data_IF_976448800260
#
_entry.id   IF_976448800260
#
_cell.length_a   1.000
_cell.length_b   1.000
_cell.length_c   1.000
_cell.angle_alpha   90.00
_cell.angle_beta   90.00
_cell.angle_gamma   90.00
#
_symmetry.space_group_name_H-M   'P 1'
#
loop_
_entity.id
_entity.type
_entity.pdbx_description
1 polymer ?
#
# COMPACT_ATOMS: atom_id res chain seq x y z
N UNK A 1 -12.44 -26.03 12.52
CA UNK A 1 -11.02 -25.96 12.92
C UNK A 1 -10.80 -26.70 14.43
N UNK A 2 -10.83 -27.84 14.52
CA UNK A 2 -10.28 -29.07 15.41
C UNK A 2 -8.81 -28.33 15.95
N UNK A 3 -8.42 -28.15 15.00
CA UNK A 3 -6.69 -27.38 15.46
C UNK A 3 -6.65 -26.72 16.03
N UNK A 4 -7.35 -25.46 16.37
CA UNK A 4 -7.65 -24.12 17.26
C UNK A 4 -9.35 -24.53 17.86
N UNK A 5 -9.15 -24.81 19.15
CA UNK A 5 -10.08 -25.33 19.91
C UNK A 5 -10.84 -24.12 20.86
N UNK A 6 -10.61 -23.46 20.79
CA UNK A 6 -10.70 -21.83 21.12
C UNK A 6 -11.19 -20.79 19.93
N UNK A 7 -10.83 -20.71 18.75
CA UNK A 7 -11.08 -20.24 17.85
C UNK A 7 -12.60 -20.69 17.33
N UNK A 8 -13.52 -19.32 17.19
CA UNK A 8 -14.80 -19.50 16.26
C UNK A 8 -14.39 -19.36 15.07
N UNK A 9 -14.40 -20.48 14.27
CA UNK A 9 -14.25 -20.10 12.59
C UNK A 9 -15.18 -18.73 11.58
N UNK A 10 -14.40 -18.20 10.89
CA UNK A 10 -15.90 -17.60 9.89
C UNK A 10 -15.68 -18.16 8.74
N UNK A 11 -17.41 -18.00 8.58
CA UNK A 11 -18.10 -18.65 7.12
C UNK A 11 -18.49 -17.66 6.65
N UNK A 12 -18.61 -17.83 5.40
CA UNK A 12 -19.67 -17.16 4.56
C UNK A 12 -20.40 -18.14 3.33
N UNK A 13 -21.31 -17.88 3.29
CA UNK A 13 -22.59 -18.54 2.08
C UNK A 13 -23.36 -17.18 1.22
N UNK A 14 -22.34 -16.27 0.25
CA UNK A 14 -23.02 -15.22 -0.04
C UNK A 14 -23.75 -15.76 -1.31
N UNK A 15 -23.66 -16.69 -1.96
CA UNK A 15 -23.65 -17.30 -3.66
C UNK A 15 -24.73 -18.42 -3.94
N UNK A 16 -25.01 -18.76 -2.48
CA UNK A 16 -25.71 -20.34 -2.49
C UNK A 16 -26.22 -20.06 -0.81
N UNK A 17 -27.80 -20.28 -1.06
CA UNK A 17 -28.89 -19.98 0.01
C UNK A 17 -28.23 -21.44 1.22
N UNK A 18 -27.65 -21.09 2.63
CA UNK A 18 -27.21 -21.47 3.59
C UNK A 18 -27.38 -20.78 4.78
N UNK A 19 -27.68 -21.58 6.22
CA UNK A 19 -27.74 -20.99 7.36
C UNK A 19 -26.82 -21.89 8.05
N UNK A 20 -25.96 -21.31 9.06
CA UNK A 20 -25.14 -22.15 10.11
C UNK A 20 -24.95 -21.31 11.31
N UNK A 21 -24.02 -21.88 12.30
CA UNK A 21 -23.62 -21.45 13.38
C UNK A 21 -22.12 -21.34 13.90
N UNK A 22 -21.05 -20.82 13.64
CA UNK A 22 -19.83 -21.03 14.30
C UNK A 22 -20.12 -20.98 15.76
N UNK A 23 -19.16 -22.08 16.08
CA UNK A 23 -18.37 -22.24 17.70
C UNK A 23 -17.43 -22.65 17.77
N UNK A 24 -16.52 -22.59 18.91
CA UNK A 24 -15.25 -23.08 19.45
C UNK A 24 -15.21 -24.62 19.41
N UNK A 25 -14.42 -25.37 19.20
CA UNK A 25 -14.61 -26.71 19.39
C UNK A 25 -14.66 -27.08 21.21
N UNK A 26 -14.22 -26.59 21.39
CA UNK A 26 -14.44 -26.69 23.44
C UNK A 26 -15.98 -26.32 23.64
N UNK A 27 -16.84 -25.32 22.91
CA UNK A 27 -17.76 -25.57 23.38
C UNK A 27 -18.84 -26.26 22.42
N UNK A 28 -18.52 -26.66 21.11
CA UNK A 28 -19.17 -27.92 20.60
C UNK A 28 -18.99 -29.31 21.59
N UNK A 29 -18.34 -29.85 21.67
CA UNK A 29 -17.53 -30.68 22.71
C UNK A 29 -18.99 -30.75 24.09
N UNK A 30 -19.22 -29.66 24.01
CA UNK A 30 -20.03 -29.39 25.39
C UNK A 30 -21.37 -29.66 25.68
N UNK A 31 -21.76 -29.60 24.11
CA UNK A 31 -23.23 -29.98 23.62
C UNK A 31 -24.03 -31.17 23.64
N UNK A 32 -25.06 -31.36 24.70
CA UNK A 32 -25.14 -32.38 24.89
C UNK A 32 -26.49 -32.84 23.74
N UNK A 33 -26.61 -34.08 23.52
CA UNK A 33 -27.75 -34.78 23.08
C UNK A 33 -29.19 -34.16 23.41
N UNK A 34 -30.09 -33.60 22.30
CA UNK A 34 -31.33 -33.40 22.58
C UNK A 34 -31.60 -32.03 21.37
N UNK A 35 -32.59 -31.92 21.88
CA UNK A 35 -33.59 -30.58 20.70
C UNK A 35 -33.50 -29.72 21.13
N UNK A 36 -32.58 -28.31 20.48
CA UNK A 36 -32.71 -27.48 19.88
C UNK A 36 -33.06 -26.74 19.84
N UNK A 37 -33.93 -25.62 20.05
CA UNK A 37 -34.18 -24.26 18.99
C UNK A 37 -33.30 -23.05 18.67
N UNK A 38 -33.36 -23.55 17.35
CA UNK A 38 -32.50 -22.61 16.85
C UNK A 38 -33.16 -21.71 16.19
N UNK A 39 -32.56 -20.59 16.12
CA UNK A 39 -33.33 -18.90 15.74
C UNK A 39 -31.83 -18.27 14.99
N UNK A 40 -32.63 -18.07 13.93
CA UNK A 40 -31.58 -16.82 13.22
C UNK A 40 -32.60 -15.93 12.17
N UNK A 41 -32.55 -14.80 12.80
CA UNK A 41 -33.27 -13.45 12.68
C UNK A 41 -33.01 -12.33 11.61
N UNK A 42 -32.84 -13.55 10.26
CA UNK A 42 -32.06 -12.87 8.97
C UNK A 42 -32.99 -12.52 7.48
N UNK A 43 -32.60 -11.18 6.90
CA UNK A 43 -33.43 -10.96 5.68
C UNK A 43 -32.64 -10.76 4.35
N UNK A 44 -33.17 -11.79 3.83
CA UNK A 44 -32.25 -11.88 2.23
C UNK A 44 -33.27 -11.48 1.10
N UNK A 45 -33.05 -10.40 0.55
CA UNK A 45 -33.69 -9.73 -0.48
C UNK A 45 -33.35 -9.23 -1.28
N UNK A 46 -34.33 -8.54 -2.39
CA UNK A 46 -33.48 -7.85 -3.36
C UNK A 46 -33.43 -6.32 -2.60
N UNK A 47 -32.07 -5.67 -3.25
CA UNK A 47 -31.83 -4.34 -2.76
C UNK A 47 -30.62 -3.51 -3.45
N UNK A 48 -29.40 -3.31 -2.23
CA UNK A 48 -28.39 -2.74 -3.03
C UNK A 48 -26.71 -3.05 -2.48
N UNK A 49 -26.42 -3.03 -3.44
CA UNK A 49 -24.73 -3.41 -2.98
C UNK A 49 -24.07 -1.66 -2.68
N UNK A 50 -23.45 -1.70 -1.20
CA UNK A 50 -22.88 -0.49 -0.88
C UNK A 50 -21.40 -0.31 -1.20
N UNK A 51 -21.14 0.90 -1.73
CA UNK A 51 -19.69 1.10 -1.78
C UNK A 51 -19.37 2.57 -1.33
N UNK A 52 -18.05 2.96 -0.76
CA UNK A 52 -17.84 4.35 -0.42
C UNK A 52 -16.81 4.64 -1.66
N UNK A 53 -16.91 5.95 -1.92
CA UNK A 53 -15.78 6.52 -2.84
C UNK A 53 -15.26 7.83 -2.31
N UNK A 54 -14.10 8.51 -2.10
CA UNK A 54 -13.57 9.61 -1.77
C UNK A 54 -12.50 9.76 -3.35
N UNK A 55 -12.95 11.09 -3.54
CA UNK A 55 -11.57 11.62 -4.94
C UNK A 55 -11.26 12.80 -3.80
N UNK A 56 -10.04 13.03 -4.04
CA UNK A 56 -9.66 14.32 -3.42
C UNK A 56 -8.43 14.62 -4.75
N UNK A 57 -8.87 15.95 -5.44
CA UNK A 57 -8.31 16.24 -6.36
C UNK A 57 -6.77 17.12 -6.22
N UNK A 58 -5.83 16.21 -7.31
CA UNK A 58 -4.78 17.25 -7.10
C UNK A 58 -4.30 17.84 -8.36
N UNK A 59 -3.16 18.42 -8.92
CA UNK A 59 -3.00 19.22 -9.95
C UNK A 59 -3.53 18.61 -11.42
N UNK A 60 -3.10 17.61 -11.42
CA UNK A 60 -3.24 16.68 -12.17
C UNK A 60 -4.36 16.02 -11.97
N UNK A 61 -5.05 15.70 -13.12
CA UNK A 61 -5.88 14.00 -13.72
C UNK A 61 -5.75 12.89 -13.22
N UNK A 62 -4.23 12.82 -13.64
CA UNK A 62 -3.44 11.30 -13.25
C UNK A 62 -4.22 10.79 -11.60
N UNK A 63 -4.35 9.76 -11.77
CA UNK A 63 -4.70 9.17 -10.18
C UNK A 63 -3.69 8.17 -9.38
N UNK A 64 -3.47 8.23 -8.05
CA UNK A 64 -3.20 7.07 -7.50
C UNK A 64 -4.50 6.70 -6.89
N UNK A 65 -4.28 5.33 -6.73
CA UNK A 65 -5.79 4.48 -6.34
C UNK A 65 -5.24 3.68 -5.38
N UNK A 66 -6.53 4.08 -4.46
CA UNK A 66 -6.10 3.21 -2.81
C UNK A 66 -7.51 2.40 -2.99
N UNK A 67 -7.49 1.41 -2.64
CA UNK A 67 -8.37 0.11 -2.42
C UNK A 67 -8.51 -0.65 -0.86
N UNK A 68 -9.53 -0.95 -0.32
CA UNK A 68 -9.90 -1.75 0.89
C UNK A 68 -11.17 -2.23 1.27
N UNK A 69 -11.13 -3.06 1.47
CA UNK A 69 -12.33 -3.31 1.96
C UNK A 69 -13.28 -3.49 2.63
N UNK A 70 -14.61 -3.41 3.07
CA UNK A 70 -15.71 -3.46 4.58
C UNK A 70 -16.35 -4.46 4.30
N UNK A 71 -16.56 -5.76 3.73
CA UNK A 71 -17.06 -6.86 4.04
C UNK A 71 -17.15 -8.07 4.94
N UNK A 72 -15.73 -8.05 5.61
CA UNK A 72 -15.36 -8.78 7.32
C UNK A 72 -16.09 -7.97 8.10
N UNK A 73 -16.70 -9.07 8.65
CA UNK A 73 -17.63 -8.32 10.31
C UNK A 73 -16.67 -8.89 11.69
N UNK A 74 -16.73 -8.51 12.51
CA UNK A 74 -15.78 -8.30 13.08
C UNK A 74 -14.65 -9.42 13.74
N UNK A 75 -13.55 -8.88 13.13
CA UNK A 75 -12.16 -9.57 12.52
C UNK A 75 -11.29 -8.19 12.90
N UNK A 76 -9.96 -8.35 12.96
CA UNK A 76 -9.13 -7.06 13.52
C UNK A 76 -8.00 -6.89 12.06
N UNK A 77 -7.15 -7.91 11.62
CA UNK A 77 -6.55 -7.66 10.97
C UNK A 77 -6.65 -8.21 9.60
N UNK A 78 -7.57 -9.09 9.38
CA UNK A 78 -8.59 -9.18 8.52
C UNK A 78 -10.06 -9.00 8.31
N UNK A 79 -10.60 -8.06 8.29
CA UNK A 79 -10.33 -6.79 7.63
C UNK A 79 -10.11 -5.29 8.64
N UNK A 80 -10.81 -4.70 9.63
CA UNK A 80 -10.86 -3.27 10.00
C UNK A 80 -9.47 -2.91 10.11
N UNK A 81 -7.69 -3.26 9.98
CA UNK A 81 -6.82 -2.94 10.03
C UNK A 81 -7.01 -2.22 8.49
N UNK A 82 -7.49 -2.36 7.56
CA UNK A 82 -7.02 -1.53 6.14
C UNK A 82 -7.89 -0.56 6.14
N UNK A 83 -9.21 -0.41 6.37
CA UNK A 83 -10.23 0.83 6.12
C UNK A 83 -9.40 2.04 7.33
N UNK A 84 -9.31 1.35 8.91
CA UNK A 84 -8.71 1.88 9.66
C UNK A 84 -7.95 2.44 9.07
N UNK A 85 -6.45 2.00 8.57
CA UNK A 85 -5.04 2.74 8.28
C UNK A 85 -5.37 3.72 6.61
N UNK A 86 -5.97 3.25 5.55
CA UNK A 86 -6.50 4.28 4.53
C UNK A 86 -7.45 5.01 5.02
N UNK A 87 -8.16 5.35 5.98
CA UNK A 87 -8.94 6.42 6.44
C UNK A 87 -8.16 7.72 6.84
N UNK A 88 -7.54 6.70 8.04
CA UNK A 88 -5.83 7.85 8.69
C UNK A 88 -5.33 8.37 7.13
N UNK A 89 -5.00 7.73 6.19
CA UNK A 89 -4.16 7.92 5.08
C UNK A 89 -4.62 8.93 3.99
N UNK A 90 -6.10 8.98 4.17
CA UNK A 90 -7.00 9.96 3.41
C UNK A 90 -7.00 11.16 4.09
N UNK A 91 -6.89 11.45 5.28
CA UNK A 91 -6.65 12.53 6.33
C UNK A 91 -5.80 13.24 6.08
N UNK A 92 -4.64 12.44 5.90
CA UNK A 92 -3.14 12.76 5.82
C UNK A 92 -2.90 13.56 4.09
N UNK A 93 -3.02 12.85 3.48
CA UNK A 93 -3.20 13.09 1.91
C UNK A 93 -3.93 14.37 2.14
N UNK A 94 -4.95 14.50 2.61
CA UNK A 94 -5.94 15.66 2.39
C UNK A 94 -5.12 16.75 3.35
N UNK A 95 -4.21 16.31 4.11
CA UNK A 95 -3.12 17.52 4.65
C UNK A 95 -2.49 17.86 3.82
N UNK A 96 -1.86 17.04 2.98
CA UNK A 96 -0.22 17.39 2.22
C UNK A 96 -0.51 18.71 0.53
N UNK A 97 0.30 18.67 0.14
CA UNK A 97 0.71 19.71 -0.91
C UNK A 97 0.27 18.32 -1.76
N UNK A 98 -0.45 18.17 -3.32
CA UNK A 98 -0.22 16.77 -4.01
C UNK A 98 -0.50 17.02 -5.40
N UNK A 99 0.71 16.85 -6.44
CA UNK A 99 0.13 16.37 -8.04
C UNK A 99 -0.67 15.63 -8.72
N UNK A 100 -1.09 14.55 -8.05
CA UNK A 100 -1.64 13.81 -8.11
C UNK A 100 -3.10 13.55 -7.52
N UNK A 101 -4.58 13.16 -8.43
CA UNK A 101 -5.67 13.31 -7.86
C UNK A 101 -5.78 11.61 -7.09
N UNK A 102 -6.10 11.29 -5.94
CA UNK A 102 -6.45 10.43 -5.26
C UNK A 102 -8.08 9.85 -5.12
N UNK A 103 -8.20 8.54 -5.58
CA UNK A 103 -9.38 7.58 -5.59
C UNK A 103 -9.15 7.00 -4.61
N UNK A 104 -10.17 7.05 -3.31
CA UNK A 104 -9.90 6.15 -2.58
C UNK A 104 -11.26 5.63 -2.68
N UNK A 105 -11.10 4.22 -2.16
CA UNK A 105 -12.47 3.56 -2.19
C UNK A 105 -12.46 2.48 -1.04
N UNK A 106 -14.03 2.02 -0.83
CA UNK A 106 -14.10 1.26 0.36
C UNK A 106 -15.38 0.39 0.15
N UNK A 107 -14.96 -0.70 -0.37
CA UNK A 107 -15.81 -2.15 -1.49
C UNK A 107 -16.26 -3.36 -0.58
N UNK A 108 -17.28 -4.19 -1.00
CA UNK A 108 -16.84 -5.00 -0.54
C UNK A 108 -16.25 -6.36 -1.27
N UNK A 109 -15.52 -6.72 -0.76
CA UNK A 109 -14.12 -7.81 -1.45
C UNK A 109 -14.64 -8.32 -2.77
N UNK A 110 -14.29 -8.47 -3.88
CA UNK A 110 -14.37 -8.85 -4.96
C UNK A 110 -15.54 -8.83 -5.97
N UNK A 111 -16.83 -8.78 -4.98
CA UNK A 111 -18.50 -8.20 -5.96
C UNK A 111 -17.92 -6.96 -5.87
N UNK A 112 -17.73 -6.33 -5.11
CA UNK A 112 -17.74 -4.24 -4.56
C UNK A 112 -16.37 -4.24 -5.77
N UNK A 113 -15.18 -4.69 -6.20
CA UNK A 113 -14.22 -4.34 -6.97
C UNK A 113 -14.03 -4.09 -8.24
N UNK A 114 -15.51 -5.63 -8.69
CA UNK A 114 -16.07 -6.37 -10.21
C UNK A 114 -17.15 -4.79 -10.49
N UNK A 115 -17.79 -4.97 -9.45
CA UNK A 115 -18.84 -3.78 -9.42
C UNK A 115 -18.51 -2.45 -10.09
N UNK A 116 -17.22 -1.70 -9.11
CA UNK A 116 -16.77 -0.88 -9.37
C UNK A 116 -16.18 -0.39 -10.45
N UNK A 117 -15.22 -1.65 -11.28
CA UNK A 117 -14.81 -1.58 -12.31
C UNK A 117 -15.57 -1.98 -13.45
N UNK A 118 -16.79 -2.26 -13.13
CA UNK A 118 -17.85 -2.55 -14.72
C UNK A 118 -18.27 -0.78 -14.60
N UNK A 119 -18.42 0.11 -13.85
CA UNK A 119 -18.70 1.63 -14.11
C UNK A 119 -17.70 2.61 -14.42
N UNK A 120 -16.36 2.09 -14.17
CA UNK A 120 -15.15 3.17 -14.52
C UNK A 120 -14.47 2.50 -15.01
N UNK A 121 -13.72 1.27 -15.39
CA UNK A 121 -12.87 0.32 -16.25
C UNK A 121 -11.90 1.79 -16.54
N UNK A 122 -12.98 2.16 -18.08
CA UNK A 122 -12.41 3.48 -18.86
C UNK A 122 -11.58 3.89 -18.14
N UNK A 123 -12.26 4.95 -17.54
CA UNK A 123 -11.40 6.42 -16.80
C UNK A 123 -10.20 5.63 -15.98
N UNK A 124 -10.06 4.35 -15.18
CA UNK A 124 -8.85 4.24 -14.65
C UNK A 124 -8.14 3.55 -15.12
N UNK A 125 -7.93 3.09 -16.05
CA UNK A 125 -7.02 2.86 -17.27
C UNK A 125 -6.38 3.47 -17.78
N UNK A 126 -7.10 5.35 -17.94
CA UNK A 126 -7.00 6.07 -18.63
C UNK A 126 -5.90 6.98 -17.38
N UNK A 127 -6.13 6.74 -16.07
CA UNK A 127 -6.08 7.79 -15.08
C UNK A 127 -5.00 7.14 -14.35
N UNK A 128 -5.39 6.22 -13.75
CA UNK A 128 -4.33 5.56 -12.82
C UNK A 128 -3.15 5.18 -13.58
N UNK A 129 -2.49 5.95 -12.42
CA UNK A 129 -0.60 6.18 -12.73
C UNK A 129 0.01 4.79 -11.98
N UNK A 130 -0.41 4.64 -10.52
CA UNK A 130 -0.08 3.79 -9.53
C UNK A 130 -1.13 3.36 -8.80
N UNK A 131 -0.86 2.75 -7.37
CA UNK A 131 -2.02 2.55 -6.13
C UNK A 131 -1.80 0.97 -5.73
N UNK A 132 -3.02 1.25 -4.72
CA UNK A 132 -2.19 -0.20 -3.84
C UNK A 132 -3.70 -0.70 -3.29
N UNK A 133 -3.61 -1.94 -3.02
CA UNK A 133 -4.90 -2.63 -2.13
C UNK A 133 -4.25 -3.14 -0.72
N UNK A 134 -5.24 -2.56 0.28
CA UNK A 134 -4.55 -2.22 1.61
C UNK A 134 -5.58 -3.18 2.54
N UNK A 135 -4.65 -4.44 2.86
CA UNK A 135 -5.03 -4.98 3.91
C UNK A 135 -4.15 -5.21 4.91
N UNK A 136 -4.58 -6.27 5.73
CA UNK A 136 -3.38 -7.02 7.24
C UNK A 136 -2.53 -6.32 7.09
N UNK A 137 -2.65 -5.24 7.80
CA UNK A 137 -1.89 -4.19 8.14
C UNK A 137 -1.75 -3.74 9.46
N UNK A 138 -2.44 -4.53 10.21
CA UNK A 138 -2.60 -4.36 11.84
C UNK A 138 -1.66 -5.34 12.94
N UNK A 139 -1.09 -6.03 12.37
CA UNK A 139 -0.34 -7.14 12.71
C UNK A 139 1.46 -6.70 13.33
N UNK A 140 2.01 -6.80 14.32
CA UNK A 140 3.26 -7.11 14.80
C UNK A 140 4.66 -7.74 13.79
N UNK A 141 4.28 -8.69 12.94
CA UNK A 141 5.13 -9.45 12.26
C UNK A 141 5.71 -8.80 10.79
N UNK A 142 6.82 -9.20 10.25
CA UNK A 142 7.35 -9.26 8.82
C UNK A 142 6.36 -8.49 8.05
N UNK A 143 6.59 -7.52 7.18
CA UNK A 143 5.93 -6.46 6.04
C UNK A 143 6.14 -7.59 4.94
N UNK A 144 5.07 -7.60 4.30
CA UNK A 144 4.36 -8.50 2.94
C UNK A 144 4.48 -7.30 2.23
N UNK A 145 5.19 -8.20 0.70
CA UNK A 145 5.02 -7.20 -0.58
C UNK A 145 4.43 -8.37 -1.31
N UNK A 146 3.26 -8.05 -2.36
CA UNK A 146 2.36 -8.69 -3.02
C UNK A 146 2.48 -7.46 -4.26
N UNK A 147 3.12 -8.50 -5.74
CA UNK A 147 3.51 -6.98 -6.71
C UNK A 147 1.81 -7.30 -7.64
N UNK A 148 2.04 -6.02 -8.55
CA UNK A 148 0.95 -6.34 -9.96
C UNK A 148 1.54 -7.37 -10.29
N UNK A 149 0.27 -7.81 -11.25
CA UNK A 149 0.60 -8.94 -12.29
C UNK A 149 1.95 -8.50 -13.06
N UNK A 150 1.87 -6.96 -13.76
CA UNK A 150 3.05 -6.81 -14.48
C UNK A 150 4.36 -7.14 -13.99
N UNK A 151 4.30 -6.63 -12.74
CA UNK A 151 5.72 -6.75 -11.57
C UNK A 151 6.58 -5.69 -11.79
N UNK A 152 6.60 -4.51 -12.61
CA UNK A 152 7.66 -3.54 -12.48
C UNK A 152 6.71 -2.30 -12.63
N UNK A 153 5.17 -1.74 -12.19
CA UNK A 153 4.65 -0.89 -12.44
C UNK A 153 5.10 0.12 -11.23
N UNK A 154 5.43 0.87 -11.18
CA UNK A 154 5.39 2.29 -10.45
C UNK A 154 5.30 2.02 -8.70
N UNK A 155 4.06 1.36 -8.95
CA UNK A 155 3.61 0.61 -7.90
C UNK A 155 4.39 -0.21 -7.08
N UNK A 156 4.85 -1.19 -7.72
CA UNK A 156 5.80 -2.40 -7.30
C UNK A 156 7.32 -1.97 -7.10
N UNK A 157 7.75 -0.73 -8.02
CA UNK A 157 8.87 -0.45 -7.63
C UNK A 157 9.33 0.50 -6.40
N UNK A 158 8.20 1.60 -6.33
CA UNK A 158 7.96 1.75 -5.17
C UNK A 158 8.01 1.49 -3.77
N UNK A 159 6.82 0.08 -3.32
CA UNK A 159 6.67 -0.63 -2.80
C UNK A 159 8.35 -1.11 -2.15
N UNK A 160 8.77 -1.65 -3.22
CA UNK A 160 10.22 -2.40 -2.92
C UNK A 160 11.14 -1.40 -2.01
N UNK A 161 11.08 -0.73 -2.78
CA UNK A 161 12.13 0.56 -2.53
C UNK A 161 12.04 1.22 -1.17
N UNK A 162 10.79 0.97 -0.88
CA UNK A 162 10.22 1.60 0.74
C UNK A 162 10.79 0.79 1.60
N UNK A 163 10.26 -0.83 1.01
CA UNK A 163 9.95 -1.37 2.40
C UNK A 163 11.46 -2.24 2.14
N UNK A 164 12.43 -2.18 1.67
CA UNK A 164 13.92 -1.93 1.46
C UNK A 164 14.81 -1.12 2.70
N UNK A 165 14.16 0.15 1.98
CA UNK A 165 14.65 1.14 3.70
C UNK A 165 14.23 1.70 4.28
N UNK A 166 12.87 1.47 4.73
CA UNK A 166 11.75 1.60 5.65
C UNK A 166 11.94 -0.03 6.54
N UNK A 167 11.61 -1.13 6.10
CA UNK A 167 11.46 -2.31 7.19
C UNK A 167 12.24 -2.91 7.57
N UNK A 168 13.31 -3.90 8.55
CA UNK A 168 14.33 -4.38 8.42
C UNK A 168 14.54 -5.64 8.05
N UNK A 169 13.32 -5.70 7.14
CA UNK A 169 13.34 -7.20 6.26
C UNK A 169 11.61 -7.33 5.93
N UNK A 170 11.44 -7.91 4.79
CA UNK A 170 9.98 -7.97 4.03
C UNK A 170 9.56 -9.46 3.30
N UNK A 171 8.91 -10.28 3.21
CA UNK A 171 8.50 -11.14 2.52
C UNK A 171 8.27 -10.96 1.16
N UNK A 172 8.36 -11.15 0.35
CA UNK A 172 7.97 -11.30 -1.42
C UNK A 172 7.34 -12.49 -1.48
N UNK A 173 6.16 -12.15 -1.94
CA UNK A 173 4.87 -12.89 -2.94
C UNK A 173 5.03 -13.01 -4.41
N UNK A 174 4.87 -13.92 -5.08
CA UNK A 174 4.91 -13.41 -6.66
C UNK A 174 3.11 -13.02 -7.15
N UNK A 175 2.49 -12.74 -7.71
CA UNK A 175 1.31 -12.42 -8.07
C UNK A 175 0.80 -14.00 -8.47
N UNK A 176 1.04 -14.98 -8.51
CA UNK A 176 0.20 -16.59 -8.32
C UNK A 176 -0.48 -16.93 -6.95
N UNK A 177 0.13 -15.76 -5.78
CA UNK A 177 0.17 -15.79 -4.05
C UNK A 177 -1.74 -14.72 -3.65
N UNK A 178 -1.75 -14.31 -4.89
CA UNK A 178 -2.46 -13.50 -4.67
C UNK A 178 -4.30 -14.06 -4.24
N UNK A 179 -4.85 -13.04 -3.36
CA UNK A 179 -6.04 -13.25 -2.87
C UNK A 179 -6.98 -12.20 -2.65
N UNK A 180 -7.09 -11.03 -3.14
CA UNK A 180 -7.79 -10.21 -2.23
C UNK A 180 -8.04 -9.53 -3.75
N UNK A 181 -8.34 -8.15 -4.09
CA UNK A 181 -9.21 -7.13 -4.61
C UNK A 181 -8.27 -6.96 -6.07
N UNK A 182 -6.67 -6.73 -5.73
CA UNK A 182 -5.62 -6.95 -7.00
C UNK A 182 -5.74 -8.05 -7.74
N UNK A 183 -6.55 -8.55 -7.45
CA UNK A 183 -6.80 -9.90 -8.88
C UNK A 183 -8.34 -9.62 -9.75
N UNK A 184 -8.68 -8.69 -9.37
CA UNK A 184 -9.76 -8.03 -10.44
C UNK A 184 -9.31 -6.70 -11.00
N UNK A 185 -8.53 -5.66 -10.02
CA UNK A 185 -7.48 -4.58 -10.40
C UNK A 185 -6.74 -5.27 -11.80
N UNK A 186 -5.61 -6.26 -11.84
CA UNK A 186 -4.77 -6.71 -12.34
C UNK A 186 -4.90 -7.53 -13.27
N UNK A 187 -6.30 -7.88 -13.59
CA UNK A 187 -6.80 -9.15 -14.39
C UNK A 187 -6.97 -8.45 -15.99
N UNK A 188 -6.76 -9.54 -16.73
CA UNK A 188 -6.70 -9.27 -18.15
C UNK A 188 -7.28 -8.58 -18.70
N UNK A 189 -7.07 -7.33 -19.50
CA UNK A 189 -8.02 -6.10 -20.21
C UNK A 189 -8.26 -5.11 -18.82
N UNK A 190 -8.06 -5.40 -17.79
CA UNK A 190 -8.74 -4.29 -16.75
C UNK A 190 -6.94 -3.25 -16.34
N UNK A 191 -6.02 -4.44 -16.23
CA UNK A 191 -4.11 -4.37 -15.95
C UNK A 191 -3.82 -3.11 -14.71
N UNK A 192 -4.70 -2.77 -13.98
CA UNK A 192 -3.67 -1.33 -13.15
C UNK A 192 -2.82 -1.46 -12.47
N UNK A 193 -1.88 -0.96 -12.20
CA UNK A 193 -1.03 -1.01 -11.70
C UNK A 193 -0.70 -1.17 -10.20
N UNK A 194 -1.69 -1.78 -9.65
CA UNK A 194 -1.93 -2.48 -8.44
C UNK A 194 -1.27 -3.03 -7.33
N UNK A 195 -0.93 -3.20 -6.88
CA UNK A 195 0.24 -3.63 -5.96
C UNK A 195 0.06 -3.94 -4.25
N UNK A 196 0.09 -4.57 -3.69
CA UNK A 196 -0.12 -4.82 -1.76
C UNK A 196 1.29 -4.62 -0.83
N UNK A 197 0.99 -3.74 0.04
CA UNK A 197 1.87 -3.56 1.20
C UNK A 197 1.06 -4.05 1.99
N UNK A 198 1.30 -5.02 3.09
CA UNK A 198 0.49 -5.63 4.24
C UNK A 198 1.90 -5.44 5.55
N UNK A 199 0.96 -6.19 6.42
CA UNK A 199 1.49 -7.03 7.92
C UNK A 199 2.04 -8.40 7.11
N UNK A 200 1.59 -9.44 8.19
CA UNK A 200 1.10 -10.25 8.07
C UNK A 200 0.00 -10.83 6.87
N UNK A 201 0.51 -11.10 5.32
CA UNK A 201 -0.76 -11.53 4.19
C UNK A 201 -1.87 -12.63 4.77
N UNK A 202 -2.55 -11.94 4.30
CA UNK A 202 -3.83 -12.79 4.18
C UNK A 202 -3.78 -14.45 4.10
N UNK A 203 -4.70 -15.46 4.99
CA UNK A 203 -3.78 -16.69 4.91
C UNK A 203 -2.93 -17.28 5.32
N UNK A 204 -1.60 -16.07 5.71
CA UNK A 204 -0.58 -16.41 6.43
C UNK A 204 0.12 -16.16 7.69
N UNK A 205 -1.07 -16.00 8.67
CA UNK A 205 -1.15 -16.11 10.07
C UNK A 205 -2.13 -16.98 10.76
N UNK A 206 -2.24 -17.46 11.56
CA UNK A 206 -2.94 -18.44 12.36
C UNK A 206 -4.34 -18.40 12.85
N UNK A 207 -4.71 -16.63 12.79
CA UNK A 207 -5.80 -16.01 13.06
C UNK A 207 -6.84 -16.51 12.37
N UNK A 208 -6.54 -15.92 11.01
CA UNK A 208 -7.16 -15.47 10.10
C UNK A 208 -8.00 -16.29 9.52
N UNK A 209 -9.18 -15.70 9.40
CA UNK A 209 -10.39 -16.10 9.18
C UNK A 209 -11.34 -17.06 10.63
N UNK A 210 -10.63 -16.38 11.71
CA UNK A 210 -11.39 -16.99 13.25
C UNK A 210 -11.58 -15.51 14.23
N UNK A 211 -12.29 -16.20 15.07
CA UNK A 211 -12.34 -15.24 16.04
C UNK A 211 -11.38 -14.39 17.25
N UNK A 212 -10.24 -15.46 16.66
CA UNK A 212 -8.84 -14.57 17.45
C UNK A 212 -8.21 -13.75 16.33
N UNK A 213 -8.93 -13.55 15.12
CA UNK A 213 -8.28 -12.44 14.69
C UNK A 213 -8.84 -11.26 15.63
N UNK A 214 -8.44 -10.45 16.48
CA UNK A 214 -9.19 -9.67 17.08
C UNK A 214 -7.86 -8.46 18.19
N UNK A 215 -8.97 -7.38 18.57
CA UNK A 215 -7.78 -6.61 19.10
C UNK A 215 -6.56 -6.51 19.53
N UNK A 216 -6.75 -7.78 20.37
CA UNK A 216 -5.47 -8.20 21.10
C UNK A 216 -4.27 -8.85 19.58
N UNK A 217 -4.57 -8.86 19.05
CA UNK A 217 -3.59 -9.99 17.94
C UNK A 217 -2.88 -8.47 16.83
N UNK A 218 -3.48 -7.02 17.17
CA UNK A 218 -3.04 -5.84 15.83
C UNK A 218 -3.09 -5.34 17.32
N UNK A 219 -2.17 -4.11 16.85
CA UNK A 219 -1.13 -3.55 17.33
C UNK A 219 -1.29 -1.79 16.63
N UNK A 220 -1.22 -0.70 17.74
CA UNK A 220 -0.74 0.53 16.84
C UNK A 220 0.83 0.78 16.47
N UNK A 221 1.43 -0.09 16.87
CA UNK A 221 2.87 0.33 15.99
C UNK A 221 2.81 -0.41 15.01
N UNK A 222 1.87 -1.84 15.08
CA UNK A 222 1.75 -2.18 13.64
C UNK A 222 0.93 -1.31 12.54
N UNK A 223 -0.05 -1.12 12.82
CA UNK A 223 -1.17 0.06 11.94
C UNK A 223 -0.40 1.01 11.74
N UNK A 224 0.65 1.91 12.71
CA UNK A 224 1.55 3.13 12.61
C UNK A 224 2.72 2.78 11.22
N UNK A 225 3.17 1.45 11.92
CA UNK A 225 4.11 1.49 10.64
C UNK A 225 3.16 1.29 9.48
N UNK A 226 2.64 0.72 9.35
CA UNK A 226 1.78 0.30 7.99
C UNK A 226 1.55 1.80 7.22
N UNK A 227 0.91 2.59 7.74
CA UNK A 227 0.53 3.48 7.46
C UNK A 227 1.93 4.57 7.08
N UNK A 228 3.24 4.64 8.07
CA UNK A 228 4.19 4.87 7.91
C UNK A 228 4.77 4.43 6.27
N UNK A 229 4.91 3.14 5.81
CA UNK A 229 5.24 2.88 5.05
C UNK A 229 4.38 3.25 3.49
N UNK A 230 2.63 3.39 3.83
CA UNK A 230 1.69 3.74 2.62
C UNK A 230 2.35 5.22 2.27
N UNK A 231 2.28 6.00 3.41
CA UNK A 231 2.60 7.20 3.23
C UNK A 231 4.18 7.81 2.99
N UNK A 232 5.17 7.33 2.97
CA UNK A 232 6.41 6.92 2.45
C UNK A 232 6.55 6.40 0.58
N UNK A 233 5.54 5.26 0.70
CA UNK A 233 5.70 4.94 -0.48
C UNK A 233 4.98 6.66 -1.62
N UNK A 234 3.75 7.11 -0.71
CA UNK A 234 3.32 7.94 -1.53
C UNK A 234 4.18 9.34 -1.70
N UNK A 235 4.68 9.02 -0.76
CA UNK A 235 5.68 10.31 -0.88
C UNK A 235 7.03 10.23 -2.05
N UNK A 236 7.36 8.96 -2.46
CA UNK A 236 7.93 8.76 -3.24
C UNK A 236 7.47 8.88 -4.90
N UNK A 237 6.23 8.59 -4.93
CA UNK A 237 5.34 8.88 -6.01
C UNK A 237 5.24 10.10 -6.50
N UNK A 238 4.72 10.93 -5.42
CA UNK A 238 4.72 12.26 -5.40
C UNK A 238 5.78 13.20 -6.09
N UNK A 239 6.79 12.78 -5.46
CA UNK A 239 8.61 13.16 -5.92
C UNK A 239 8.85 12.66 -6.85
N UNK A 240 8.71 11.73 -7.72
CA UNK A 240 9.40 10.29 -8.85
C UNK A 240 9.22 11.80 -9.68
N UNK A 241 10.32 12.35 -10.08
CA UNK A 241 10.08 13.35 -11.59
C UNK A 241 11.35 12.89 -12.22
N UNK A 242 11.81 13.62 -13.12
CA UNK A 242 12.74 13.22 -14.01
C UNK A 242 13.78 15.03 -14.34
N UNK A 243 15.23 15.06 -13.78
CA UNK A 243 15.62 15.64 -13.67
C UNK A 243 16.66 15.90 -14.57
N UNK A 244 17.01 17.01 -15.16
CA UNK A 244 18.23 17.19 -16.42
C UNK A 244 19.13 18.24 -15.55
N UNK A 245 20.55 18.13 -15.60
CA UNK A 245 21.73 18.82 -14.99
C UNK A 245 21.88 19.51 -16.35
N UNK A 246 22.03 21.03 -15.62
CA UNK A 246 22.15 22.48 -16.46
C UNK A 246 23.64 22.98 -16.91
N UNK A 247 24.89 21.91 -16.46
CA UNK A 247 26.19 22.66 -16.41
C UNK A 247 26.87 21.87 -17.17
N UNK A 248 28.01 21.82 -17.90
CA UNK A 248 28.65 20.80 -18.67
C UNK A 248 29.64 21.19 -17.28
N UNK A 249 30.51 19.42 -17.17
CA UNK A 249 31.27 18.78 -16.34
C UNK A 249 30.66 19.09 -14.46
N UNK A 250 31.12 18.97 -13.82
CA UNK A 250 31.12 19.34 -12.62
C UNK A 250 31.46 20.74 -11.77
N UNK A 251 30.23 21.21 -10.99
CA UNK A 251 29.87 22.51 -11.11
C UNK A 251 30.81 23.34 -9.87
N UNK A 252 31.29 24.16 -9.54
CA UNK A 252 31.81 24.82 -8.30
C UNK A 252 31.36 24.31 -7.28
N UNK A 253 30.50 23.14 -6.50
CA UNK A 253 30.03 22.96 -5.27
C UNK A 253 30.22 23.87 -4.33
N UNK A 254 31.54 24.39 -3.58
CA UNK A 254 32.34 24.51 -2.55
C UNK A 254 31.81 26.01 -2.55
N UNK A 255 31.69 26.52 -3.39
CA UNK A 255 30.73 28.27 -3.17
C UNK A 255 29.11 28.26 -3.29
N UNK A 256 28.66 26.98 -2.75
CA UNK A 256 27.18 26.79 -2.93
C UNK A 256 26.98 26.01 -1.35
N UNK A 257 27.83 25.88 -0.33
CA UNK A 257 27.83 25.22 0.41
C UNK A 257 27.52 23.81 0.28
N UNK A 258 27.60 23.14 -1.21
CA UNK A 258 27.17 21.64 -1.08
C UNK A 258 28.43 20.88 -1.41
N UNK A 259 29.26 21.44 -0.77
CA UNK A 259 30.91 20.44 -0.64
C UNK A 259 31.73 21.11 0.06
N UNK A 260 32.57 20.28 1.18
CA UNK A 260 33.42 20.87 2.09
C UNK A 260 34.09 21.47 1.17
N UNK A 261 35.02 23.13 1.85
CA UNK A 261 35.79 23.70 1.51
C UNK A 261 37.48 23.44 1.41
N UNK A 262 37.59 22.57 2.11
CA UNK A 262 38.41 21.87 3.08
C UNK A 262 38.75 20.54 2.59
N UNK A 263 39.75 20.23 1.42
CA UNK A 263 40.47 19.17 0.97
C UNK A 263 41.23 18.14 1.71
N UNK A 264 41.65 16.99 1.47
CA UNK A 264 42.45 15.86 1.88
C UNK A 264 42.66 15.05 3.19
N UNK A 265 41.09 15.60 4.03
CA UNK A 265 40.39 14.85 5.13
C UNK A 265 39.22 14.32 4.59
N UNK A 266 39.30 12.86 4.89
CA UNK A 266 37.82 12.06 4.47
C UNK A 266 36.43 12.57 4.81
N UNK A 267 36.03 13.84 4.81
CA UNK A 267 34.91 14.50 5.25
C UNK A 267 33.71 14.97 4.76
N UNK A 268 33.56 13.57 3.38
CA UNK A 268 32.61 14.06 2.62
C UNK A 268 30.90 13.39 3.22
N UNK A 269 30.50 14.44 3.89
CA UNK A 269 28.92 13.97 4.40
C UNK A 269 28.50 12.97 3.70
N UNK A 270 27.36 12.12 3.66
CA UNK A 270 26.63 11.61 3.00
C UNK A 270 25.44 12.25 2.18
N UNK A 271 25.27 13.79 2.48
CA UNK A 271 24.39 14.39 1.56
C UNK A 271 25.62 15.03 0.51
N UNK A 272 27.13 15.28 1.02
CA UNK A 272 27.79 15.56 -0.62
C UNK A 272 28.11 14.59 -1.51
N UNK A 273 28.12 13.21 -1.08
CA UNK A 273 27.73 12.06 -2.07
C UNK A 273 26.91 12.19 -2.67
N UNK A 274 25.35 12.36 -2.18
CA UNK A 274 24.15 12.30 -2.85
C UNK A 274 23.86 13.28 -3.72
N UNK A 275 24.23 14.55 -3.41
CA UNK A 275 24.60 15.90 -4.54
C UNK A 275 25.59 15.27 -5.69
N UNK A 276 26.88 14.79 -5.44
CA UNK A 276 27.03 14.27 -6.96
C UNK A 276 26.85 13.30 -7.87
N UNK A 277 26.17 12.18 -7.06
CA UNK A 277 25.73 11.53 -7.64
C UNK A 277 24.35 11.73 -8.40
N UNK A 278 23.70 12.40 -7.61
CA UNK A 278 22.33 12.75 -8.17
C UNK A 278 22.84 13.93 -9.69
N UNK A 279 23.48 14.57 -9.25
CA UNK A 279 23.95 15.20 -10.67
C UNK A 279 24.37 14.38 -11.93
N UNK A 280 25.04 13.48 -11.31
CA UNK A 280 25.75 12.36 -12.49
C UNK A 280 24.92 11.56 -12.79
N UNK A 281 23.81 11.05 -12.47
CA UNK A 281 22.65 10.47 -12.75
C UNK A 281 21.45 11.42 -13.87
N UNK A 282 20.97 12.44 -13.36
CA UNK A 282 20.35 13.37 -13.87
C UNK A 282 20.51 13.77 -15.24
N UNK A 283 20.38 13.17 -16.15
CA UNK A 283 20.74 13.10 -17.57
C UNK A 283 19.42 13.75 -18.67
N UNK A 284 17.81 13.65 -17.61
CA UNK A 284 17.13 14.01 -18.25
C UNK A 284 16.09 12.91 -18.72
N UNK A 285 16.28 11.66 -18.15
CA UNK A 285 15.91 10.61 -18.49
C UNK A 285 15.33 9.62 -17.76
N UNK A 286 16.61 9.71 -16.94
CA UNK A 286 16.25 8.83 -15.61
C UNK A 286 15.33 9.59 -14.60
N UNK A 287 14.43 8.59 -13.85
CA UNK A 287 13.40 9.52 -12.74
C UNK A 287 13.62 9.28 -11.43
N UNK A 288 13.50 9.94 -10.63
CA UNK A 288 14.32 10.03 -8.94
C UNK A 288 14.33 8.46 -8.43
N UNK A 289 13.08 8.15 -8.36
CA UNK A 289 13.39 6.67 -7.94
C UNK A 289 14.82 5.77 -8.65
N UNK A 290 14.32 5.74 -10.28
CA UNK A 290 15.76 4.88 -10.64
C UNK A 290 17.04 5.50 -9.89
N UNK A 291 17.15 6.84 -9.83
CA UNK A 291 18.63 7.35 -9.36
C UNK A 291 18.56 7.02 -7.69
N UNK A 292 17.55 7.07 -7.17
CA UNK A 292 17.71 6.56 -5.52
C UNK A 292 18.06 5.07 -5.56
N UNK A 293 17.22 3.89 -6.10
CA UNK A 293 17.61 2.76 -6.13
C UNK A 293 19.54 2.20 -7.02
N UNK A 294 19.93 3.05 -7.65
CA UNK A 294 21.23 2.62 -7.91
C UNK A 294 21.72 3.19 -7.30
N UNK A 295 22.01 4.07 -6.26
CA UNK A 295 22.34 5.04 -5.24
C UNK A 295 22.33 4.03 -4.02
N UNK A 296 21.20 3.44 -3.64
CA UNK A 296 21.39 2.69 -2.68
C UNK A 296 21.02 3.67 -1.32
N UNK A 297 19.73 4.86 -1.70
CA UNK A 297 19.57 5.98 -1.10
C UNK A 297 17.99 6.00 -1.25
N UNK A 298 17.14 6.34 0.22
CA UNK A 298 16.25 6.50 -0.03
C UNK A 298 15.92 7.58 -0.65
N UNK A 299 14.75 7.75 -1.92
CA UNK A 299 14.25 8.76 -2.42
C UNK A 299 14.05 9.95 -1.56
N UNK A 300 13.44 9.32 -0.32
CA UNK A 300 12.56 10.68 0.66
C UNK A 300 14.06 11.66 1.45
N UNK A 301 15.14 10.93 1.22
CA UNK A 301 16.34 12.03 1.64
C UNK A 301 17.12 12.48 0.61
N UNK A 302 16.61 12.04 -0.51
CA UNK A 302 17.46 12.92 -2.12
C UNK A 302 16.24 13.55 -2.61
N UNK A 303 14.85 14.42 -1.97
CA UNK A 303 14.08 15.10 -2.03
C UNK A 303 14.76 16.71 -1.79
N UNK A 304 15.41 16.66 -0.57
CA UNK A 304 16.01 17.51 -0.22
C UNK A 304 17.38 18.23 -1.01
N UNK A 305 18.26 17.03 -1.65
CA UNK A 305 19.18 16.85 -2.37
C UNK A 305 18.52 18.07 -3.63
N UNK A 306 17.62 17.27 -4.25
CA UNK A 306 16.99 17.95 -5.61
C UNK A 306 16.35 19.35 -4.81
N UNK A 307 16.09 19.59 -3.96
CA UNK A 307 15.63 20.93 -4.17
C UNK A 307 16.40 22.15 -3.87
N UNK A 308 17.26 21.05 -3.14
CA UNK A 308 18.80 22.02 -3.36
C UNK A 308 19.66 22.55 -4.39
N UNK A 309 19.45 21.67 -5.27
CA UNK A 309 20.37 21.34 -6.46
C UNK A 309 19.29 22.85 -7.57
N UNK A 310 18.01 22.41 -7.24
CA UNK A 310 17.06 23.49 -8.09
C UNK A 310 17.01 24.51 -7.85
N UNK A 311 17.40 24.64 -6.42
CA UNK A 311 17.68 26.23 -5.98
C UNK A 311 18.60 27.26 -6.14
N UNK A 312 19.45 26.36 -6.86
CA UNK A 312 21.26 26.61 -7.15
C UNK A 312 21.04 26.55 -8.49
N UNK A 313 19.82 25.99 -9.27
CA UNK A 313 19.99 26.39 -10.90
C UNK A 313 20.67 25.37 -11.32
N UNK A 314 20.89 24.22 -10.63
CA UNK A 314 21.98 22.82 -11.21
C UNK A 314 20.97 21.95 -11.89
N UNK A 315 19.90 21.77 -11.44
CA UNK A 315 19.02 20.84 -11.83
C UNK A 315 17.77 21.51 -12.40
N UNK A 316 16.81 21.22 -13.01
CA UNK A 316 15.60 21.35 -14.14
C UNK A 316 14.62 20.25 -13.87
N UNK A 317 13.78 20.31 -13.73
CA UNK A 317 12.15 19.22 -13.98
C UNK A 317 12.81 19.50 -15.52
N UNK A 318 12.12 18.18 -16.02
CA UNK A 318 12.18 18.02 -17.88
C UNK A 318 10.82 16.58 -17.88
#
# INVERSE_FOLDING_TARGET
RPEQPNAIPYVTSYYEERWGFCLTENQRKTLKEGNYQVFINSELSDGSLTYGELIIPGKSEKEIFLSTYVCHPSMANNELSGPTVTTYLAKWIQSQPREYTYRIIFIPETIGSITYLSKNQQKLKENVSAGFNITCVGDDNAYSFLPSRNGSTLSDIVAKHVLKHHAKDFKEYSFLDRGSDERQYCSPGVDLPIASIMRTKYGEYEQYHTSLDNLDFISDKGLYGAFKALTLSIICIENNKVYKYTTLCEPQLGRRGLRSNVGAINNMTQFNKDVTNVLAYADGKKDLISIAIETDRPLWELIIVVEKLVEHNLLIEV
#
